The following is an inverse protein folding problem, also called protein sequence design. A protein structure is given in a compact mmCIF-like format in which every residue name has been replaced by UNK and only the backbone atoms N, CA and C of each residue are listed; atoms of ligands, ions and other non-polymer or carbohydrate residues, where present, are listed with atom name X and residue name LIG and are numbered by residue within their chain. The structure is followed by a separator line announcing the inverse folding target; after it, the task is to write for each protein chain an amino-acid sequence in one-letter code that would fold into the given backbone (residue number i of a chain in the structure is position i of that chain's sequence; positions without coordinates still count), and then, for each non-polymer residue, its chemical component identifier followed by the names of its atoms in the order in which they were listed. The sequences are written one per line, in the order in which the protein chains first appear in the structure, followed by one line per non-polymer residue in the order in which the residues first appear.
data_IF_804525274905
#
_entry.id   IF_804525274905
#
_cell.length_a   1.000
_cell.length_b   1.000
_cell.length_c   1.000
_cell.angle_alpha   90.00
_cell.angle_beta   90.00
_cell.angle_gamma   90.00
#
_symmetry.space_group_name_H-M   'P 1'
#
loop_
_entity.id
_entity.type
_entity.pdbx_description
1 polymer ?
#
# COMPACT_ATOMS: atom_id res chain seq x y z
N UNK A 1 -35.04 20.43 25.51
CA UNK A 1 -34.44 20.90 24.10
C UNK A 1 -32.92 21.54 24.01
N UNK A 2 -32.44 21.72 25.38
CA UNK A 2 -30.84 21.80 24.88
C UNK A 2 -29.92 20.17 24.18
N UNK A 3 -30.59 19.16 24.79
CA UNK A 3 -29.63 18.13 24.37
C UNK A 3 -29.93 17.83 23.04
N UNK A 4 -31.63 18.19 22.06
CA UNK A 4 -31.29 17.88 20.98
C UNK A 4 -30.55 18.90 19.94
N UNK A 5 -30.34 20.14 20.64
CA UNK A 5 -29.23 20.90 20.25
C UNK A 5 -28.21 20.40 20.24
N UNK A 6 -27.11 20.04 21.23
CA UNK A 6 -25.93 19.58 21.13
C UNK A 6 -25.96 18.48 20.77
N UNK A 7 -26.51 17.29 19.98
CA UNK A 7 -26.22 16.62 19.08
C UNK A 7 -26.63 16.39 17.23
N UNK A 8 -27.25 17.69 17.60
CA UNK A 8 -27.35 18.24 16.31
C UNK A 8 -26.04 18.88 15.93
N UNK A 9 -25.80 19.90 16.58
CA UNK A 9 -24.09 20.43 16.95
C UNK A 9 -23.46 19.26 16.16
N UNK A 10 -23.20 18.34 16.99
CA UNK A 10 -22.55 17.19 17.53
C UNK A 10 -22.44 16.07 15.64
N UNK A 11 -23.52 16.09 15.32
CA UNK A 11 -23.97 15.22 14.09
C UNK A 11 -23.25 16.61 12.87
N UNK A 12 -23.58 17.88 13.23
CA UNK A 12 -22.92 18.95 12.21
C UNK A 12 -21.52 19.08 12.03
N UNK A 13 -20.64 18.41 13.23
CA UNK A 13 -19.23 18.66 13.17
C UNK A 13 -18.99 17.45 12.82
N UNK A 14 -19.59 15.91 12.92
CA UNK A 14 -18.94 14.97 12.38
C UNK A 14 -18.98 14.72 10.60
N UNK A 15 -20.02 15.50 9.95
CA UNK A 15 -20.57 15.73 9.18
C UNK A 15 -19.27 16.88 8.26
N UNK A 16 -19.01 17.77 8.85
CA UNK A 16 -17.97 18.48 8.26
C UNK A 16 -16.52 17.97 8.26
N UNK A 17 -16.11 17.03 9.34
CA UNK A 17 -14.74 15.92 9.18
C UNK A 17 -14.40 15.27 7.96
N UNK A 18 -15.78 15.10 7.18
CA UNK A 18 -14.96 14.38 5.86
C UNK A 18 -14.46 15.13 4.85
N UNK A 19 -13.10 15.16 5.23
CA UNK A 19 -11.94 15.23 4.14
C UNK A 19 -12.91 14.29 2.81
N UNK A 20 -12.94 16.09 1.81
CA UNK A 20 -13.34 15.56 0.44
C UNK A 20 -12.37 14.64 -0.13
N UNK A 21 -12.69 13.48 -0.05
CA UNK A 21 -12.10 12.51 -0.79
C UNK A 21 -12.27 12.74 -2.75
N UNK A 22 -11.01 12.98 -3.25
CA UNK A 22 -11.23 12.80 -4.47
C UNK A 22 -12.17 11.79 -5.41
N UNK A 23 -12.93 12.22 -6.44
CA UNK A 23 -13.84 11.38 -7.41
C UNK A 23 -12.64 10.71 -8.09
N UNK A 24 -13.07 9.40 -8.23
CA UNK A 24 -12.80 8.13 -9.14
C UNK A 24 -11.96 8.81 -10.41
N UNK A 25 -12.88 9.79 -11.22
CA UNK A 25 -12.76 10.47 -12.17
C UNK A 25 -11.29 11.52 -11.94
N UNK A 26 -11.75 12.06 -10.78
CA UNK A 26 -10.22 12.86 -11.03
C UNK A 26 -9.07 12.48 -10.54
N UNK A 27 -8.83 11.39 -10.14
CA UNK A 27 -8.14 10.37 -9.85
C UNK A 27 -6.94 10.27 -10.94
N UNK A 28 -8.16 9.51 -11.62
CA UNK A 28 -7.40 9.29 -13.14
C UNK A 28 -7.16 10.32 -14.22
N UNK A 29 -7.76 11.22 -13.98
CA UNK A 29 -7.12 12.51 -14.40
C UNK A 29 -6.09 12.65 -14.06
N UNK A 30 -5.75 13.36 -12.40
CA UNK A 30 -4.33 13.68 -12.12
C UNK A 30 -3.33 12.76 -12.32
N UNK A 31 -3.53 11.56 -12.39
CA UNK A 31 -2.62 10.34 -12.39
C UNK A 31 -2.31 10.53 -14.31
N UNK A 32 -2.96 10.90 -15.31
CA UNK A 32 -2.85 11.48 -16.49
C UNK A 32 -1.93 12.81 -16.56
N UNK A 33 -2.31 13.38 -16.30
CA UNK A 33 -1.58 14.92 -16.32
C UNK A 33 -0.48 14.21 -15.36
N UNK A 34 -0.24 13.68 -14.35
CA UNK A 34 1.43 13.44 -14.28
C UNK A 34 1.70 12.91 -15.04
N UNK A 35 0.84 11.52 -15.63
CA UNK A 35 1.81 11.21 -16.66
C UNK A 35 2.07 11.27 -17.73
N UNK A 36 1.82 12.26 -18.06
CA UNK A 36 2.22 13.26 -19.70
C UNK A 36 3.23 14.29 -18.94
N UNK A 37 3.16 15.33 -17.99
CA UNK A 37 4.14 15.70 -17.91
C UNK A 37 5.56 15.24 -16.88
N UNK A 38 5.56 13.87 -16.45
CA UNK A 38 6.53 13.39 -16.55
C UNK A 38 7.29 12.72 -18.06
N UNK A 39 6.28 12.24 -18.94
CA UNK A 39 6.72 12.04 -20.49
C UNK A 39 7.50 13.00 -21.21
N UNK A 40 6.46 14.49 -21.14
CA UNK A 40 7.29 15.62 -21.35
C UNK A 40 9.06 16.18 -20.78
N UNK A 41 8.95 15.75 -19.42
CA UNK A 41 10.05 15.90 -18.51
C UNK A 41 11.34 15.82 -19.33
N UNK A 42 10.74 14.08 -19.94
CA UNK A 42 12.08 13.07 -20.13
C UNK A 42 12.32 13.59 -21.63
N UNK A 43 11.57 14.60 -22.71
CA UNK A 43 11.60 15.19 -23.67
C UNK A 43 13.02 15.84 -23.49
N UNK A 44 12.38 17.24 -22.99
CA UNK A 44 13.26 18.22 -22.59
C UNK A 44 14.51 17.73 -22.27
N UNK A 45 14.87 16.84 -21.07
CA UNK A 45 15.79 16.62 -20.40
C UNK A 45 17.31 17.13 -20.93
N UNK A 46 17.50 16.73 -22.21
CA UNK A 46 18.52 16.82 -23.01
C UNK A 46 18.76 17.91 -23.26
N UNK A 47 17.71 18.83 -23.22
CA UNK A 47 18.08 20.29 -24.28
C UNK A 47 17.95 21.51 -23.08
N UNK A 48 16.77 21.30 -21.88
CA UNK A 48 16.82 21.97 -21.08
C UNK A 48 16.32 21.23 -19.61
N UNK A 49 17.27 20.80 -18.76
CA UNK A 49 17.00 20.41 -17.50
C UNK A 49 16.80 21.32 -16.58
N UNK A 50 16.34 22.62 -16.30
CA UNK A 50 15.45 23.53 -15.45
C UNK A 50 14.43 23.21 -16.06
N UNK A 51 13.73 23.31 -17.12
CA UNK A 51 12.40 22.55 -17.44
C UNK A 51 11.83 21.67 -17.38
N UNK A 52 12.86 20.36 -17.15
CA UNK A 52 12.56 19.34 -16.81
C UNK A 52 12.34 19.24 -15.38
N UNK A 53 13.41 19.76 -14.74
CA UNK A 53 12.94 19.64 -13.38
C UNK A 53 11.16 20.36 -13.14
N UNK A 54 11.26 21.55 -13.71
CA UNK A 54 9.68 21.71 -12.83
C UNK A 54 8.66 21.31 -13.28
N UNK A 55 8.69 20.59 -14.61
CA UNK A 55 8.00 19.28 -15.14
C UNK A 55 7.42 18.16 -14.37
N UNK A 56 8.99 17.36 -13.43
CA UNK A 56 8.94 16.69 -12.61
C UNK A 56 8.53 16.98 -11.40
N UNK A 57 8.40 18.33 -10.86
CA UNK A 57 8.13 18.81 -9.71
C UNK A 57 6.50 18.95 -9.59
N UNK A 58 5.55 19.39 -11.23
CA UNK A 58 4.68 19.23 -11.27
C UNK A 58 3.52 17.56 -11.60
N UNK A 59 4.38 17.14 -12.01
CA UNK A 59 4.03 15.71 -12.18
C UNK A 59 4.03 14.88 -10.86
N UNK A 60 5.10 15.33 -9.53
CA UNK A 60 5.01 14.58 -8.31
C UNK A 60 4.12 15.03 -7.76
N UNK A 61 3.65 16.34 -7.58
CA UNK A 61 2.37 17.63 -6.84
C UNK A 61 1.27 16.96 -7.47
N UNK A 62 0.76 16.11 -8.48
CA UNK A 62 -0.48 15.45 -9.13
C UNK A 62 -0.33 14.54 -8.51
N UNK A 63 0.55 13.24 -8.31
CA UNK A 63 0.48 11.92 -7.68
C UNK A 63 0.51 12.62 -6.29
N UNK A 64 0.92 13.22 -5.49
CA UNK A 64 0.94 13.58 -3.72
C UNK A 64 -0.41 13.77 -3.92
N UNK A 65 -1.06 14.59 -4.46
CA UNK A 65 -2.20 14.92 -4.21
C UNK A 65 -3.46 13.97 -4.13
N UNK A 66 -3.09 12.76 -5.28
CA UNK A 66 -3.93 11.52 -5.35
C UNK A 66 -3.43 10.59 -4.12
N UNK A 67 -2.14 10.61 -3.44
CA UNK A 67 -2.07 9.94 -2.64
C UNK A 67 -2.30 10.25 -1.29
N UNK A 68 -2.53 11.49 -1.37
CA UNK A 68 -3.15 12.17 0.29
C UNK A 68 -4.44 12.65 -0.09
N UNK A 69 -5.14 12.72 -0.80
CA UNK A 69 -6.58 12.62 -1.19
C UNK A 69 -7.38 11.71 -1.75
N UNK A 70 -6.65 10.84 -2.00
CA UNK A 70 -7.80 9.95 -2.96
C UNK A 70 -7.65 8.35 -2.32
N UNK A 71 -7.52 8.33 -1.31
CA UNK A 71 -7.33 7.24 -0.45
C UNK A 71 -7.15 5.76 -1.13
N UNK A 72 -6.13 6.04 -2.24
CA UNK A 72 -5.81 4.68 -3.08
C UNK A 72 -4.07 4.12 -2.97
N UNK A 73 -4.81 2.82 -2.56
CA UNK A 73 -3.81 2.25 -1.95
C UNK A 73 -3.43 1.11 -3.66
N UNK A 74 -2.75 1.54 -4.32
CA UNK A 74 -2.75 1.43 -5.80
C UNK A 74 -0.84 1.11 -5.89
N UNK A 75 0.01 0.19 -6.41
CA UNK A 75 1.32 -0.10 -6.24
C UNK A 75 1.77 0.61 -7.34
N UNK A 76 1.02 0.88 -8.30
CA UNK A 76 1.83 1.62 -9.36
C UNK A 76 1.48 3.29 -9.51
N UNK A 77 0.86 3.64 -8.54
CA UNK A 77 0.82 4.96 -8.07
C UNK A 77 2.21 5.63 -7.37
N UNK A 78 2.52 4.35 -6.23
CA UNK A 78 3.59 4.79 -5.42
C UNK A 78 4.88 4.86 -6.43
N UNK A 79 4.86 3.60 -7.51
CA UNK A 79 6.15 3.33 -8.30
C UNK A 79 6.32 4.51 -9.21
N UNK A 80 5.61 4.84 -9.27
CA UNK A 80 5.40 5.85 -10.60
C UNK A 80 5.87 8.09 -9.79
N UNK A 81 5.19 7.85 -9.04
CA UNK A 81 5.83 8.90 -8.12
C UNK A 81 7.39 8.86 -6.92
N UNK A 82 7.59 7.64 -7.20
CA UNK A 82 9.28 6.89 -6.47
C UNK A 82 10.12 7.25 -7.88
N UNK A 83 9.70 7.11 -9.12
CA UNK A 83 10.60 7.40 -10.39
C UNK A 83 10.50 8.67 -10.41
N UNK A 84 9.75 9.56 -10.40
CA UNK A 84 9.21 11.05 -10.17
C UNK A 84 10.62 11.52 -9.36
N UNK A 85 10.50 11.14 -8.03
CA UNK A 85 11.37 11.87 -7.23
C UNK A 85 12.44 11.32 -7.21
N UNK A 86 12.98 10.23 -7.61
CA UNK A 86 14.26 9.92 -8.52
C UNK A 86 14.66 10.87 -9.41
N UNK A 87 13.98 11.29 -10.57
CA UNK A 87 14.09 12.09 -10.97
C UNK A 87 14.56 13.37 -10.75
N UNK A 88 13.84 14.04 -9.72
CA UNK A 88 14.00 15.27 -8.97
C UNK A 88 15.18 15.09 -8.11
N UNK A 89 16.09 13.53 -8.33
CA UNK A 89 17.15 13.60 -7.02
C UNK A 89 17.15 13.53 -5.60
N UNK A 90 15.57 13.41 -5.46
CA UNK A 90 15.47 13.30 -4.05
C UNK A 90 14.72 11.90 -3.93
N UNK A 91 16.30 11.11 -3.46
CA UNK A 91 16.72 9.70 -2.85
C UNK A 91 15.63 9.10 -2.18
N UNK A 92 15.44 9.84 -0.92
CA UNK A 92 14.84 9.65 0.37
C UNK A 92 13.21 9.48 -0.06
N UNK A 93 12.91 10.46 -0.63
CA UNK A 93 11.22 10.14 -1.55
C UNK A 93 11.26 9.35 -2.20
N UNK A 94 11.92 8.77 -3.08
CA UNK A 94 11.89 7.94 -3.59
C UNK A 94 12.19 6.28 -3.11
N UNK A 95 13.16 6.61 -2.37
CA UNK A 95 12.88 5.17 -1.68
C UNK A 95 11.49 4.29 -0.68
N UNK A 96 11.11 5.66 -0.34
CA UNK A 96 10.19 5.49 0.57
C UNK A 96 8.89 5.45 -0.36
N UNK A 97 8.61 5.51 -1.48
CA UNK A 97 7.47 5.22 -2.23
C UNK A 97 7.53 4.18 -2.79
N UNK A 98 8.91 3.84 -3.35
CA UNK A 98 9.36 2.61 -3.66
C UNK A 98 8.66 1.14 -2.99
N UNK A 99 9.33 1.65 -1.34
CA UNK A 99 8.39 0.68 -0.40
C UNK A 99 6.66 0.50 0.02
N UNK A 100 6.48 1.68 -0.40
CA UNK A 100 5.15 1.48 -0.41
C UNK A 100 4.59 0.58 -1.41
N UNK A 101 5.25 0.74 -2.60
CA UNK A 101 4.79 0.17 -4.22
C UNK A 101 5.07 -1.73 -3.61
N UNK A 102 6.29 -1.60 -3.21
CA UNK A 102 6.55 -2.85 -3.18
C UNK A 102 5.23 -3.74 -2.06
N UNK A 103 4.52 -2.84 -1.29
CA UNK A 103 3.74 -3.73 -0.35
C UNK A 103 2.42 -4.53 -1.36
N UNK A 104 2.21 -3.56 -2.75
CA UNK A 104 0.85 -4.01 -3.45
C UNK A 104 1.57 -4.76 -4.40
N UNK A 105 2.65 -4.80 -5.26
CA UNK A 105 3.29 -4.85 -6.01
C UNK A 105 4.62 -5.78 -5.90
N UNK A 106 5.02 -6.64 -5.15
CA UNK A 106 5.96 -7.00 -4.16
C UNK A 106 7.11 -7.90 -5.30
N UNK A 107 6.54 -8.64 -6.27
CA UNK A 107 7.06 -9.26 -7.70
C UNK A 107 6.86 -8.49 -8.84
N UNK A 108 7.56 -7.44 -8.72
CA UNK A 108 7.40 -6.46 -9.95
C UNK A 108 9.31 -6.12 -9.89
N UNK A 109 9.76 -6.81 -10.92
CA UNK A 109 11.10 -7.27 -11.33
C UNK A 109 11.58 -5.35 -11.83
N UNK A 110 11.21 -4.12 -12.31
CA UNK A 110 11.48 -2.99 -12.41
C UNK A 110 11.48 -2.59 -11.22
N UNK A 111 10.32 -2.43 -10.38
CA UNK A 111 10.15 -1.89 -9.12
C UNK A 111 11.41 -2.33 -8.24
N UNK A 112 11.97 -3.46 -7.92
CA UNK A 112 12.60 -4.16 -7.33
C UNK A 112 14.16 -4.00 -7.36
N UNK A 113 14.90 -3.61 -9.10
CA UNK A 113 15.71 -3.19 -10.08
C UNK A 113 16.18 -1.69 -9.32
N UNK A 114 14.67 -0.80 -9.68
CA UNK A 114 14.90 0.88 -9.31
C UNK A 114 15.36 0.85 -7.62
N UNK A 115 14.64 -0.04 -6.58
CA UNK A 115 14.50 0.11 -5.73
C UNK A 115 15.88 -0.61 -5.08
N UNK A 116 16.74 -1.39 -5.67
CA UNK A 116 18.18 -2.21 -5.41
C UNK A 116 18.94 -0.71 -5.89
N UNK A 117 19.08 -0.02 -7.33
CA UNK A 117 19.72 0.62 -7.98
C UNK A 117 19.87 1.92 -6.66
N UNK A 118 18.45 2.89 -6.47
CA UNK A 118 18.54 4.28 -5.49
C UNK A 118 19.16 3.53 -4.30
N UNK A 119 19.01 2.67 -3.65
CA UNK A 119 19.96 2.37 -2.62
C UNK A 119 21.24 2.29 -3.00
N UNK A 120 22.03 2.42 -3.82
CA UNK A 120 23.28 2.47 -4.19
C UNK A 120 23.56 3.79 -4.51
N UNK A 121 22.78 4.73 -4.97
CA UNK A 121 23.18 5.94 -5.09
C UNK A 121 22.97 6.23 -3.45
N UNK A 122 22.58 6.18 -2.52
CA UNK A 122 22.46 6.71 -1.18
C UNK A 122 23.74 6.63 -0.52
N UNK A 123 24.15 8.02 -0.07
CA UNK A 123 25.59 7.97 0.51
C UNK A 123 25.49 6.75 1.95
N UNK A 124 24.30 6.95 2.57
CA UNK A 124 23.77 5.90 3.90
C UNK A 124 23.38 4.31 3.49
N UNK A 125 24.44 3.79 3.33
CA UNK A 125 23.77 2.07 3.20
C UNK A 125 23.85 1.42 4.64
N UNK A 126 22.73 1.48 4.60
CA UNK A 126 22.21 0.75 5.91
C UNK A 126 22.22 -0.40 5.69
N UNK A 127 23.07 -1.30 5.81
CA UNK A 127 23.32 -2.39 6.01
C UNK A 127 21.76 -3.53 6.31
N UNK A 128 21.22 -4.30 5.39
CA UNK A 128 19.92 -5.09 6.45
C UNK A 128 20.68 -5.60 7.58
N UNK A 129 20.31 -5.83 9.00
CA UNK A 129 20.32 -6.59 9.44
C UNK A 129 20.47 -7.89 9.26
N UNK A 130 21.06 -8.88 9.26
CA UNK A 130 21.07 -10.46 9.33
C UNK A 130 19.78 -11.21 9.74
N UNK A 131 19.34 -10.71 10.87
CA UNK A 131 18.44 -10.93 11.70
C UNK A 131 17.09 -10.48 10.86
N UNK A 132 16.76 -9.88 9.71
CA UNK A 132 15.87 -9.42 8.74
C UNK A 132 15.91 -10.20 7.84
N UNK A 133 17.32 -11.19 7.28
CA UNK A 133 16.91 -12.11 6.24
C UNK A 133 16.29 -13.23 6.75
N UNK A 134 17.03 -13.53 7.97
CA UNK A 134 16.29 -14.91 8.50
C UNK A 134 14.27 -14.73 8.86
N UNK A 135 14.00 -13.85 9.43
CA UNK A 135 12.59 -13.63 9.09
C UNK A 135 12.12 -13.45 7.88
N UNK A 136 12.24 -12.54 7.29
CA UNK A 136 12.37 -13.13 5.95
C UNK A 136 11.57 -14.13 4.95
N UNK A 137 12.30 -15.43 5.30
CA UNK A 137 12.85 -16.90 5.12
C UNK A 137 12.12 -17.46 5.46
N UNK A 138 11.48 -17.42 7.34
CA UNK A 138 10.90 -18.16 7.98
C UNK A 138 9.52 -17.47 7.69
N UNK A 139 9.14 -16.42 7.65
CA UNK A 139 7.70 -15.77 6.94
C UNK A 139 7.31 -15.13 5.90
N UNK A 140 8.07 -16.04 4.69
CA UNK A 140 8.03 -15.61 3.55
C UNK A 140 6.53 -14.96 2.70
N UNK A 141 5.17 -15.72 3.77
CA UNK A 141 3.83 -15.45 3.44
C UNK A 141 3.34 -14.00 3.84
N UNK A 142 4.44 -13.84 4.87
CA UNK A 142 4.08 -12.16 5.33
C UNK A 142 5.24 -11.34 4.30
N UNK A 143 5.88 -11.72 3.62
CA UNK A 143 7.24 -10.52 3.16
C UNK A 143 6.83 -10.68 1.41
N UNK A 144 6.75 -12.34 1.11
CA UNK A 144 6.37 -12.54 -0.56
C UNK A 144 5.10 -12.22 -1.24
N UNK A 145 3.86 -12.23 -0.04
CA UNK A 145 2.33 -12.27 -0.75
C UNK A 145 2.29 -10.82 -0.55
N UNK A 146 1.47 -10.18 -1.82
CA UNK A 146 1.20 -8.71 -1.47
C UNK A 146 -0.40 -9.15 -0.47
N UNK A 147 -0.62 -7.85 0.50
CA UNK A 147 -1.61 -7.55 0.79
C UNK A 147 -2.75 -8.18 0.98
N UNK A 148 -3.03 -7.37 -0.20
CA UNK A 148 -4.63 -7.93 -1.02
C UNK A 148 -4.82 -9.64 -1.25
N UNK A 149 -3.71 -10.03 -1.62
CA UNK A 149 -3.43 -11.69 -1.05
C UNK A 149 -3.87 -12.01 0.01
N UNK A 150 -3.23 -11.64 0.57
CA UNK A 150 -3.36 -12.16 2.15
C UNK A 150 -4.82 -11.70 2.60
N UNK A 151 -5.40 -10.75 2.34
CA UNK A 151 -6.86 -10.18 2.68
C UNK A 151 -7.57 -11.37 2.20
N UNK A 152 -7.46 -11.45 0.98
CA UNK A 152 -8.76 -12.28 0.21
C UNK A 152 -8.36 -14.14 0.30
N UNK A 153 -7.15 -14.29 0.81
CA UNK A 153 -7.28 -15.74 1.80
C UNK A 153 -7.39 -16.12 2.84
N UNK A 154 -7.33 -14.63 3.75
CA UNK A 154 -7.75 -14.69 5.04
C UNK A 154 -9.37 -14.96 4.93
N UNK A 155 -10.08 -13.77 4.13
CA UNK A 155 -11.81 -13.91 3.98
C UNK A 155 -12.02 -15.65 3.59
N UNK A 156 -11.10 -16.13 2.43
CA UNK A 156 -11.67 -17.02 1.96
C UNK A 156 -11.47 -18.60 3.12
N UNK A 157 -10.42 -18.54 3.73
CA UNK A 157 -10.18 -19.60 4.75
C UNK A 157 -11.12 -19.41 5.95
N UNK A 158 -11.39 -18.29 6.49
CA UNK A 158 -12.95 -17.75 7.60
C UNK A 158 -14.03 -18.33 6.71
N UNK A 159 -14.33 -17.93 5.26
CA UNK A 159 -15.62 -18.43 4.88
C UNK A 159 -15.95 -20.01 5.32
N UNK A 160 -14.52 -20.73 4.50
CA UNK A 160 -14.53 -22.06 4.61
C UNK A 160 -14.88 -22.60 6.30
N UNK A 161 -14.14 -21.94 6.79
CA UNK A 161 -13.58 -22.10 8.21
C UNK A 161 -15.76 -22.42 8.81
N UNK A 162 -16.43 -21.25 8.51
CA UNK A 162 -17.46 -21.31 8.89
C UNK A 162 -18.53 -22.05 8.03
N UNK A 163 -18.24 -22.45 6.92
CA UNK A 163 -18.72 -23.54 6.12
C UNK A 163 -18.65 -25.11 6.51
N UNK A 164 -17.40 -25.23 7.02
CA UNK A 164 -17.51 -26.43 7.83
C UNK A 164 -17.99 -26.60 9.46
N UNK A 165 -18.19 -25.43 9.92
CA UNK A 165 -18.41 -25.53 11.31
C UNK A 165 -20.01 -25.14 11.01
N UNK A 166 -20.71 -25.14 10.22
CA UNK A 166 -22.11 -25.47 9.95
C UNK A 166 -22.83 -26.69 9.60
N UNK A 167 -21.83 -27.42 8.85
CA UNK A 167 -21.77 -28.61 8.19
C UNK A 167 -21.89 -29.55 9.51
N UNK A 168 -20.35 -29.61 10.56
CA UNK A 168 -20.30 -30.23 11.67
C UNK A 168 -21.67 -30.05 12.58
N UNK A 169 -22.30 -28.97 12.84
CA UNK A 169 -23.56 -29.12 13.53
C UNK A 169 -24.81 -30.55 13.14
N UNK A 170 -24.42 -31.01 11.65
CA UNK A 170 -24.99 -31.78 11.26
C UNK A 170 -24.61 -33.25 11.28
N UNK A 171 -23.42 -33.02 11.01
CA UNK A 171 -22.21 -34.45 11.23
C UNK A 171 -21.38 -34.17 11.97
N UNK A 172 -21.58 -35.23 12.78
CA UNK A 172 -20.79 -35.19 14.26
C UNK A 172 -19.63 -36.13 13.50
N UNK A 173 -18.53 -36.06 12.76
CA UNK A 173 -17.34 -37.04 12.23
C UNK A 173 -16.72 -36.40 12.77
N UNK A 174 -15.22 -37.20 13.14
CA UNK A 174 -13.82 -36.39 14.00
C UNK A 174 -13.21 -35.69 13.32
N UNK A 175 -12.81 -35.90 11.37
CA UNK A 175 -11.85 -35.28 10.34
C UNK A 175 -12.60 -33.87 10.41
N UNK A 176 -13.81 -33.35 11.00
CA UNK A 176 -14.72 -32.35 10.61
C UNK A 176 -13.68 -31.04 11.59
N UNK A 177 -13.57 -31.47 13.02
CA UNK A 177 -12.71 -30.99 14.10
C UNK A 177 -11.56 -30.94 13.41
N UNK A 178 -10.70 -31.52 13.32
CA UNK A 178 -9.07 -31.39 12.32
C UNK A 178 -9.26 -30.70 11.50
N UNK A 179 -10.01 -30.29 10.50
CA UNK A 179 -9.94 -29.49 9.26
C UNK A 179 -10.43 -28.34 9.78
N UNK A 180 -11.90 -28.26 11.04
CA UNK A 180 -12.12 -26.81 11.64
C UNK A 180 -10.56 -26.13 12.14
N UNK A 181 -9.33 -26.86 12.71
CA UNK A 181 -8.56 -26.82 13.73
C UNK A 181 -7.61 -26.13 12.57
N UNK A 182 -7.52 -27.22 11.58
CA UNK A 182 -6.44 -26.47 10.29
C UNK A 182 -6.67 -24.89 9.71
N UNK A 183 -8.47 -24.75 9.37
CA UNK A 183 -8.80 -23.57 8.94
C UNK A 183 -8.78 -22.78 10.03
N UNK A 184 -9.15 -22.87 11.29
CA UNK A 184 -8.87 -21.88 12.62
C UNK A 184 -7.38 -21.11 12.31
N UNK A 185 -6.29 -22.10 12.01
CA UNK A 185 -5.04 -22.09 12.12
C UNK A 185 -4.48 -21.23 11.14
N UNK A 186 -5.01 -21.84 9.96
CA UNK A 186 -4.77 -20.78 8.55
C UNK A 186 -5.13 -19.48 8.97
N UNK A 187 -6.66 -18.95 9.61
CA UNK A 187 -7.20 -17.59 9.04
C UNK A 187 -6.31 -16.95 10.58
N UNK A 188 -6.02 -17.27 11.55
CA UNK A 188 -5.43 -16.90 12.30
C UNK A 188 -3.74 -16.27 12.01
N UNK A 189 -2.87 -17.32 11.31
CA UNK A 189 -1.59 -17.14 10.43
C UNK A 189 -1.89 -15.55 9.65
N UNK A 190 -2.73 -15.59 8.55
CA UNK A 190 -3.21 -14.51 7.68
C UNK A 190 -3.75 -13.16 8.73
N UNK A 191 -4.58 -13.53 9.53
CA UNK A 191 -5.23 -12.26 10.26
C UNK A 191 -4.21 -11.62 10.67
N UNK A 192 -2.78 -12.31 11.72
CA UNK A 192 -2.44 -11.97 12.45
C UNK A 192 -0.94 -11.14 11.40
N UNK A 193 -0.81 -11.63 10.42
CA UNK A 193 -0.09 -11.48 9.34
C UNK A 193 -0.53 -9.40 8.75
N UNK A 194 -1.56 -9.70 8.55
CA UNK A 194 -2.55 -8.59 8.31
C UNK A 194 -2.26 -7.37 9.53
N UNK A 195 -2.54 -7.87 10.11
CA UNK A 195 -3.12 -7.11 11.64
C UNK A 195 -1.27 -6.58 11.96
N UNK A 196 -0.19 -6.98 11.52
CA UNK A 196 1.37 -6.36 11.95
C UNK A 196 1.22 -5.72 10.53
N UNK A 197 1.22 -5.85 9.13
CA UNK A 197 1.10 -4.93 8.10
C UNK A 197 0.09 -3.46 8.41
N UNK A 198 -0.59 -3.46 9.13
CA UNK A 198 -1.41 -2.50 9.79
C UNK A 198 -0.91 -1.69 10.28
N UNK A 199 -0.42 -2.52 12.00
CA UNK A 199 0.27 -1.72 12.61
C UNK A 199 1.28 -1.07 12.19
N UNK A 200 2.47 -1.65 11.48
CA UNK A 200 3.55 -1.06 11.30
C UNK A 200 3.28 0.30 10.10
N UNK A 201 2.47 0.11 8.91
CA UNK A 201 2.21 1.10 8.73
C UNK A 201 1.28 2.46 9.69
N UNK A 202 0.49 2.47 10.60
CA UNK A 202 0.07 2.98 11.65
C UNK A 202 1.22 3.72 12.13
N UNK A 203 2.41 2.94 12.76
CA UNK A 203 3.37 3.43 13.03
C UNK A 203 4.10 4.62 12.71
N UNK A 204 4.04 4.24 11.34
CA UNK A 204 4.88 5.15 9.93
C UNK A 204 4.45 6.30 9.63
N UNK A 205 3.14 6.39 10.13
CA UNK A 205 2.45 7.89 9.88
C UNK A 205 2.76 8.85 10.84
#
# INVERSE_FOLDING_TARGET
MMIKRVVILWLLLVAGLSAATLSRTEQERLCFEAEQLFSQAQEVYAQDREKARELWQKAAARYERVVREGDVENGWLYYNLANTYFRLEDLGRAIANYRRAQRYIPHDEKLLQNLAYVRTRCRDAVAEPESTRVLKTLFFWHYDIAQTIRERLFLFFLGVFWLVALVGLWYRRPWLRWSLCGLGLLAVIFGASIAVSEYSAWRQR
#
